data_IF_946784755199
#
_entry.id   IF_946784755199
#
_cell.length_a   1.000
_cell.length_b   1.000
_cell.length_c   1.000
_cell.angle_alpha   90.00
_cell.angle_beta   90.00
_cell.angle_gamma   90.00
#
_symmetry.space_group_name_H-M   'P 1'
#
loop_
_entity.id
_entity.type
_entity.pdbx_description
1 polymer ?
#
# COMPACT_ATOMS: atom_id res chain seq x y z
N UNK A 1 39.28 47.58 -25.92
CA UNK A 1 39.33 46.82 -24.73
C UNK A 1 38.47 45.64 -25.23
N UNK A 2 39.55 44.38 -25.59
CA UNK A 2 39.33 43.07 -26.02
C UNK A 2 38.49 42.26 -25.01
N UNK A 3 37.68 42.01 -24.91
CA UNK A 3 36.41 40.97 -24.08
C UNK A 3 36.99 39.75 -24.75
N UNK A 4 37.55 39.01 -23.43
CA UNK A 4 38.40 37.61 -23.79
C UNK A 4 37.36 36.94 -23.42
N UNK A 5 36.62 35.95 -24.54
CA UNK A 5 35.69 35.03 -24.61
C UNK A 5 36.97 33.57 -23.66
N UNK A 6 36.40 33.32 -22.34
CA UNK A 6 36.78 32.23 -21.72
C UNK A 6 36.32 30.85 -22.65
N UNK A 7 36.56 30.10 -23.32
CA UNK A 7 36.53 29.05 -23.65
C UNK A 7 36.11 28.07 -23.13
N UNK A 8 34.93 28.09 -22.20
CA UNK A 8 34.90 26.75 -21.54
C UNK A 8 34.57 25.53 -22.10
N UNK A 9 35.66 24.53 -21.82
CA UNK A 9 36.46 23.66 -22.32
C UNK A 9 34.83 22.39 -21.33
N UNK A 10 33.71 22.04 -22.59
CA UNK A 10 32.64 21.50 -22.17
C UNK A 10 33.66 20.18 -22.35
N UNK A 11 34.47 19.70 -21.57
CA UNK A 11 35.15 18.14 -21.18
C UNK A 11 33.57 17.03 -21.42
N UNK A 12 33.61 16.52 -22.46
CA UNK A 12 32.48 15.46 -22.78
C UNK A 12 33.02 14.57 -21.91
N UNK A 13 31.76 14.05 -20.92
CA UNK A 13 32.47 12.77 -20.35
C UNK A 13 32.54 11.66 -21.02
N UNK A 14 33.82 10.78 -20.33
CA UNK A 14 33.57 9.41 -21.21
C UNK A 14 32.41 8.59 -21.57
N UNK A 15 32.25 7.76 -21.89
CA UNK A 15 31.52 6.86 -22.31
C UNK A 15 30.72 6.05 -20.87
N UNK A 16 31.58 5.77 -20.76
CA UNK A 16 31.81 5.09 -19.19
C UNK A 16 31.36 5.88 -18.36
N UNK A 17 31.39 6.82 -17.48
CA UNK A 17 31.18 7.65 -16.69
C UNK A 17 29.95 8.17 -17.08
N UNK A 18 29.18 8.27 -18.18
CA UNK A 18 28.19 8.72 -18.11
C UNK A 18 27.18 7.36 -18.41
N UNK A 19 27.28 5.90 -18.22
CA UNK A 19 26.78 4.83 -18.44
C UNK A 19 26.94 4.98 -16.86
N UNK A 20 27.84 5.11 -15.81
CA UNK A 20 27.76 4.98 -14.98
C UNK A 20 27.09 5.93 -14.06
N UNK A 21 26.83 6.88 -14.05
CA UNK A 21 25.98 8.44 -13.55
C UNK A 21 24.62 8.39 -14.25
N UNK A 22 24.41 7.64 -15.53
CA UNK A 22 22.51 7.01 -15.79
C UNK A 22 22.24 5.73 -14.74
N UNK A 23 23.13 5.18 -14.62
CA UNK A 23 23.09 3.64 -13.87
C UNK A 23 22.11 4.32 -12.08
N UNK A 24 23.16 4.98 -11.61
CA UNK A 24 22.87 5.65 -10.16
C UNK A 24 22.11 6.38 -10.27
N UNK A 25 21.75 6.87 -11.27
CA UNK A 25 20.11 7.91 -11.22
C UNK A 25 18.99 7.29 -11.33
N UNK A 26 19.22 6.13 -12.53
CA UNK A 26 18.13 5.24 -12.29
C UNK A 26 17.76 4.44 -11.47
N UNK A 27 18.72 3.89 -10.71
CA UNK A 27 18.57 3.10 -9.40
C UNK A 27 18.05 3.72 -8.36
N UNK A 28 18.85 4.92 -8.30
CA UNK A 28 18.69 5.77 -6.94
C UNK A 28 16.69 6.39 -6.93
N UNK A 29 16.65 6.94 -8.21
CA UNK A 29 15.51 7.23 -8.86
C UNK A 29 14.02 6.06 -8.91
N UNK A 30 14.24 4.94 -9.10
CA UNK A 30 13.15 4.22 -8.63
C UNK A 30 12.59 3.87 -7.45
N UNK A 31 14.12 3.98 -6.53
CA UNK A 31 14.12 3.09 -4.98
C UNK A 31 12.84 4.40 -4.37
N UNK A 32 12.99 5.90 -4.81
CA UNK A 32 12.66 6.57 -4.10
C UNK A 32 11.41 6.48 -4.49
N UNK A 33 11.09 6.55 -5.59
CA UNK A 33 9.52 6.44 -6.39
C UNK A 33 8.37 5.46 -5.59
N UNK A 34 9.35 4.04 -5.71
CA UNK A 34 9.11 2.86 -5.24
C UNK A 34 8.62 3.39 -3.45
N UNK A 35 9.53 3.89 -2.78
CA UNK A 35 9.13 4.37 -1.00
C UNK A 35 7.76 5.30 -1.29
N UNK A 36 7.80 6.17 -2.38
CA UNK A 36 6.91 7.42 -2.14
C UNK A 36 5.49 6.72 -2.73
N UNK A 37 5.10 5.52 -3.40
CA UNK A 37 4.14 4.67 -3.54
C UNK A 37 3.38 3.71 -2.66
N UNK A 38 4.67 3.42 -1.72
CA UNK A 38 4.38 2.59 -0.76
C UNK A 38 4.11 3.68 0.53
N UNK A 39 4.32 4.42 0.81
CA UNK A 39 3.99 5.60 1.34
C UNK A 39 2.89 6.35 1.46
N UNK A 40 2.29 6.45 -0.16
CA UNK A 40 1.01 7.28 -0.79
C UNK A 40 0.11 5.70 -0.44
N UNK A 41 0.02 4.70 -0.44
CA UNK A 41 -1.00 4.17 0.03
C UNK A 41 -1.22 3.40 1.14
N UNK A 42 -0.22 3.18 2.50
CA UNK A 42 -0.29 3.39 3.78
C UNK A 42 -1.14 4.60 4.23
N UNK A 43 -1.06 5.82 3.74
CA UNK A 43 -1.64 6.74 3.83
C UNK A 43 -3.21 7.04 3.62
N UNK A 44 -3.85 5.97 2.28
CA UNK A 44 -5.44 5.58 2.36
C UNK A 44 -5.67 5.22 3.63
N UNK A 45 -7.13 5.99 3.34
CA UNK A 45 -8.37 5.40 4.80
C UNK A 45 -8.27 3.77 4.25
N UNK A 46 -8.24 3.44 3.59
CA UNK A 46 -8.64 1.76 3.16
C UNK A 46 -7.82 1.21 3.65
N UNK A 47 -6.59 1.24 3.31
CA UNK A 47 -5.19 0.79 4.62
C UNK A 47 -5.57 1.09 5.85
N UNK A 48 -5.74 2.08 6.43
CA UNK A 48 -5.46 2.77 7.78
C UNK A 48 -6.52 1.96 8.34
N UNK A 49 -8.06 1.88 8.22
CA UNK A 49 -9.24 1.27 8.59
C UNK A 49 -9.07 0.01 8.96
N UNK A 50 -8.56 -1.02 7.70
CA UNK A 50 -8.09 -2.10 7.62
C UNK A 50 -7.18 -2.79 8.93
N UNK A 51 -5.97 -2.09 8.94
CA UNK A 51 -4.66 -1.73 9.55
C UNK A 51 -5.55 -1.55 11.41
N UNK A 52 -6.30 -0.66 11.64
CA UNK A 52 -7.22 -0.22 12.66
C UNK A 52 -7.96 -1.92 12.93
N UNK A 53 -8.66 -2.44 12.04
CA UNK A 53 -9.68 -3.42 12.16
C UNK A 53 -9.03 -5.04 12.69
N UNK A 54 -7.65 -5.04 12.25
CA UNK A 54 -6.59 -6.11 12.47
C UNK A 54 -6.11 -5.78 13.66
N UNK A 55 -5.85 -4.90 14.07
CA UNK A 55 -5.07 -4.32 15.17
C UNK A 55 -6.05 -4.54 16.56
N UNK A 56 -7.38 -4.54 16.24
CA UNK A 56 -8.72 -4.28 17.06
C UNK A 56 -9.09 -5.83 17.22
N UNK A 57 -8.39 -6.72 16.27
CA UNK A 57 -8.85 -7.88 16.75
C UNK A 57 -8.61 -8.84 17.65
N UNK A 58 -9.13 -9.57 18.55
CA UNK A 58 -8.50 -10.62 19.49
C UNK A 58 -8.09 -11.97 18.50
N UNK A 59 -8.59 -12.51 18.37
CA UNK A 59 -8.28 -13.55 17.27
C UNK A 59 -7.24 -13.62 16.81
N UNK A 60 -7.21 -12.91 15.76
CA UNK A 60 -6.22 -12.21 14.32
C UNK A 60 -4.95 -11.76 15.43
N UNK A 61 -5.00 -10.70 16.65
CA UNK A 61 -3.79 -10.71 17.33
C UNK A 61 -3.02 -12.19 18.01
N UNK A 62 -3.74 -13.14 18.61
CA UNK A 62 -3.74 -14.27 18.96
C UNK A 62 -2.65 -15.34 18.11
N UNK A 63 -3.57 -15.17 16.35
CA UNK A 63 -2.99 -15.81 15.65
C UNK A 63 -1.53 -15.39 15.08
N UNK A 64 -1.63 -14.20 15.06
CA UNK A 64 -0.39 -13.34 14.74
C UNK A 64 1.06 -13.49 15.41
N UNK A 65 0.26 -13.23 16.85
CA UNK A 65 1.15 -12.73 18.20
C UNK A 65 1.90 -11.35 18.07
N UNK A 66 2.80 -10.67 19.48
CA UNK A 66 3.31 -9.95 19.17
C UNK A 66 4.71 -9.68 18.66
N UNK A 67 5.30 -8.81 18.50
CA UNK A 67 4.85 -8.00 18.04
C UNK A 67 3.96 -7.77 16.55
N UNK A 68 3.18 -6.57 16.55
CA UNK A 68 2.21 -6.89 14.79
C UNK A 68 3.21 -5.87 14.34
N UNK A 69 4.18 -6.80 12.68
CA UNK A 69 4.50 -5.84 12.15
C UNK A 69 3.40 -5.81 10.07
N UNK A 70 3.81 -4.93 10.11
CA UNK A 70 3.09 -4.34 8.50
C UNK A 70 3.87 -3.89 7.58
N UNK A 71 4.03 -5.17 6.44
CA UNK A 71 5.39 -4.57 5.59
C UNK A 71 4.79 -3.60 4.13
N UNK A 72 5.57 -3.58 3.49
CA UNK A 72 5.44 -3.09 2.40
C UNK A 72 4.45 -3.71 0.97
N UNK A 73 3.88 -3.31 0.57
CA UNK A 73 3.29 -3.99 -0.55
C UNK A 73 3.12 -4.31 -1.46
N UNK A 74 3.05 -5.90 -2.34
CA UNK A 74 3.41 -5.89 -3.65
C UNK A 74 3.21 -5.35 -4.36
N UNK A 75 3.80 -3.90 -5.05
CA UNK A 75 3.08 -3.12 -5.90
C UNK A 75 3.17 -3.81 -7.64
N UNK A 76 3.96 -5.30 -7.77
CA UNK A 76 4.10 -5.76 -9.03
C UNK A 76 2.23 -6.59 -9.07
N UNK A 77 1.77 -6.63 -7.79
CA UNK A 77 1.14 -7.67 -7.92
C UNK A 77 -0.55 -7.04 -8.92
N UNK A 78 -0.74 -7.80 -9.70
CA UNK A 78 -2.18 -7.55 -10.21
C UNK A 78 -3.58 -7.49 -9.57
N UNK A 79 -3.20 -8.25 -8.35
CA UNK A 79 -4.81 -8.29 -7.27
C UNK A 79 -4.55 -6.96 -6.35
N UNK A 80 -3.29 -6.06 -6.63
CA UNK A 80 -3.30 -5.15 -5.81
C UNK A 80 -3.22 -3.82 -6.26
N UNK A 81 -4.85 -3.80 -6.35
CA UNK A 81 -5.41 -1.87 -7.58
C UNK A 81 -6.34 -1.38 -6.31
N UNK A 82 -6.20 0.28 -7.02
CA UNK A 82 -7.18 1.31 -6.56
C UNK A 82 -7.17 1.75 -7.50
N UNK A 83 -8.68 2.26 -7.65
CA UNK A 83 -9.38 2.49 -8.77
C UNK A 83 -9.87 4.30 -8.01
N UNK A 84 -11.09 4.56 -8.76
CA UNK A 84 -11.91 5.71 -8.20
C UNK A 84 -13.11 5.29 -7.08
N UNK A 85 -13.49 3.65 -7.57
CA UNK A 85 -14.39 3.51 -6.83
C UNK A 85 -14.29 2.36 -5.61
N UNK A 86 -12.95 1.24 -6.22
CA UNK A 86 -12.93 0.28 -5.52
C UNK A 86 -11.36 0.65 -5.16
N UNK A 87 -11.36 -0.49 -4.12
CA UNK A 87 -9.86 -0.79 -3.72
C UNK A 87 -9.42 -2.19 -3.03
N UNK A 88 -8.44 -3.14 -3.84
CA UNK A 88 -8.28 -4.07 -3.69
C UNK A 88 -6.81 -4.26 -3.01
N UNK A 89 -6.74 -4.87 -1.86
CA UNK A 89 -5.21 -5.25 -1.56
C UNK A 89 -4.73 -6.29 -0.68
N UNK A 90 -3.79 -6.83 -0.57
CA UNK A 90 -3.48 -7.57 -0.08
C UNK A 90 -1.75 -6.78 0.78
N UNK A 91 -2.22 -6.77 1.96
CA UNK A 91 -1.03 -6.28 2.85
C UNK A 91 -0.17 -6.96 3.73
N UNK A 92 0.97 -7.55 3.56
CA UNK A 92 1.72 -8.34 4.09
C UNK A 92 1.79 -8.17 5.59
N UNK A 93 1.43 -9.05 6.92
CA UNK A 93 1.46 -8.47 7.84
C UNK A 93 2.36 -9.59 8.81
N UNK A 94 2.94 -9.65 9.97
CA UNK A 94 3.69 -11.03 10.59
C UNK A 94 3.72 -10.72 12.09
N UNK A 95 3.51 -11.89 13.31
CA UNK A 95 3.72 -11.60 14.45
C UNK A 95 5.12 -12.29 14.61
N UNK A 96 4.91 -12.66 15.87
CA UNK A 96 6.19 -13.45 16.84
C UNK A 96 5.26 -15.10 16.21
N UNK A 97 4.35 -15.60 16.07
CA UNK A 97 3.69 -16.81 16.29
C UNK A 97 3.16 -17.07 14.29
N UNK A 98 3.00 -16.35 13.42
CA UNK A 98 2.80 -16.57 12.01
C UNK A 98 2.82 -15.38 11.63
N UNK A 99 2.86 -15.83 10.42
CA UNK A 99 2.63 -14.55 9.06
C UNK A 99 1.73 -14.86 8.05
N UNK A 100 1.00 -13.48 7.53
CA UNK A 100 -0.05 -13.90 6.53
C UNK A 100 -0.29 -12.40 5.40
N UNK A 101 -1.02 -12.99 4.92
CA UNK A 101 -1.60 -11.37 4.05
C UNK A 101 -3.56 -11.41 4.38
N UNK A 102 -3.00 -9.42 4.69
CA UNK A 102 -4.59 -9.12 5.45
C UNK A 102 -4.98 -8.60 3.99
N UNK A 103 -6.19 -9.53 3.47
CA UNK A 103 -6.47 -9.33 2.39
C UNK A 103 -7.94 -7.74 2.68
N UNK A 104 -7.81 -6.49 2.06
CA UNK A 104 -8.63 -5.56 1.72
C UNK A 104 -9.40 -5.16 0.97
N UNK A 105 -11.17 -5.19 0.95
CA UNK A 105 -11.80 -4.76 0.25
C UNK A 105 -12.37 -3.51 0.67
N UNK A 106 -12.49 -2.39 -0.20
CA UNK A 106 -13.24 -0.88 0.03
C UNK A 106 -13.31 -0.49 -1.24
N UNK A 107 -14.90 0.06 -0.89
CA UNK A 107 -15.11 1.34 -2.03
C UNK A 107 -15.83 2.21 -1.79
N UNK A 108 -16.22 3.56 -2.47
CA UNK A 108 -16.85 4.84 -2.41
C UNK A 108 -17.53 4.72 -3.22
N UNK A 109 -18.61 5.78 -2.99
CA UNK A 109 -19.47 6.12 -4.53
C UNK A 109 -18.78 7.34 -5.32
N UNK A 110 -18.04 7.39 -5.03
CA UNK A 110 -17.06 8.40 -6.19
C UNK A 110 -15.43 8.91 -5.99
N UNK A 111 -14.87 9.72 -6.66
CA UNK A 111 -13.34 10.29 -6.52
C UNK A 111 -13.28 10.94 -5.03
N UNK A 112 -14.14 11.53 -4.96
CA UNK A 112 -14.44 12.54 -3.64
C UNK A 112 -15.12 12.16 -2.76
N UNK A 113 -15.72 11.03 -2.66
CA UNK A 113 -16.40 10.59 -1.57
C UNK A 113 -15.57 9.68 -0.19
N UNK A 114 -15.52 9.72 0.52
CA UNK A 114 -15.11 8.47 1.69
C UNK A 114 -14.46 7.19 1.43
N UNK A 115 -13.47 6.68 1.48
CA UNK A 115 -13.48 4.83 1.90
C UNK A 115 -14.42 4.68 2.74
N UNK A 116 -15.18 3.66 2.43
CA UNK A 116 -15.64 2.49 3.23
C UNK A 116 -14.52 1.31 3.28
N UNK A 117 -14.97 0.49 3.84
CA UNK A 117 -14.73 -0.77 4.49
C UNK A 117 -15.95 -1.83 3.57
N UNK A 118 -15.56 -2.58 3.17
CA UNK A 118 -16.63 -3.49 2.76
C UNK A 118 -16.40 -5.02 3.66
N UNK A 119 -14.94 -5.02 2.95
CA UNK A 119 -14.56 -6.22 3.74
C UNK A 119 -13.16 -6.62 4.06
N UNK A 120 -12.51 -7.39 5.25
CA UNK A 120 -11.15 -7.30 5.99
C UNK A 120 -11.10 -9.08 6.22
N UNK A 121 -10.18 -9.51 5.73
CA UNK A 121 -9.95 -10.74 6.50
C UNK A 121 -8.11 -11.55 6.79
N UNK A 122 -7.75 -11.58 7.32
CA UNK A 122 -6.41 -12.53 7.44
C UNK A 122 -6.23 -13.78 6.65
N UNK A 123 -5.35 -14.13 6.06
CA UNK A 123 -4.81 -15.56 5.83
C UNK A 123 -3.79 -15.47 5.95
N UNK A 124 -3.79 -16.55 6.78
CA UNK A 124 -2.34 -16.90 7.38
C UNK A 124 -1.69 -18.21 6.58
N UNK A 125 -0.31 -18.61 6.73
CA UNK A 125 0.33 -19.06 5.96
C UNK A 125 0.16 -20.60 5.78
N UNK A 126 -0.92 -21.14 6.79
CA UNK A 126 -1.08 -22.12 6.77
C UNK A 126 -2.53 -22.74 6.15
N UNK A 127 -3.07 -21.30 4.93
CA UNK A 127 -3.99 -21.05 4.97
C UNK A 127 -5.29 -21.08 5.47
N UNK A 128 -5.29 -20.54 7.32
CA UNK A 128 -6.33 -20.30 7.39
C UNK A 128 -7.12 -19.23 7.23
N UNK A 129 -8.12 -18.63 7.66
CA UNK A 129 -8.45 -17.25 7.39
C UNK A 129 -9.15 -16.89 8.30
N UNK A 130 -8.85 -15.73 9.15
CA UNK A 130 -9.57 -15.40 9.82
C UNK A 130 -10.41 -14.17 9.34
N UNK A 131 -11.79 -14.33 9.61
CA UNK A 131 -12.26 -12.85 8.97
C UNK A 131 -12.40 -11.72 10.10
N UNK A 132 -11.70 -10.68 9.77
CA UNK A 132 -11.77 -9.31 10.58
C UNK A 132 -12.72 -8.44 10.33
N UNK A 133 -13.78 -7.88 9.69
CA UNK A 133 -13.91 -7.33 9.50
C UNK A 133 -15.33 -7.55 8.32
N UNK A 134 -16.44 -7.58 8.54
CA UNK A 134 -17.80 -7.85 7.02
C UNK A 134 -18.67 -6.66 7.25
N UNK A 135 -18.52 -5.96 6.24
CA UNK A 135 -19.60 -4.79 6.15
C UNK A 135 -21.26 -5.63 6.08
N UNK A 136 -22.00 -6.09 6.76
CA UNK A 136 -23.08 -6.75 7.14
C UNK A 136 -24.00 -5.77 6.29
N UNK A 137 -24.02 -5.91 4.85
CA UNK A 137 -25.61 -5.81 4.52
C UNK A 137 -26.93 -5.81 4.61
N UNK A 138 -27.25 -4.82 5.58
CA UNK A 138 -28.39 -4.29 6.52
C UNK A 138 -28.88 -3.50 7.33
N UNK A 139 -29.38 -2.64 6.57
CA UNK A 139 -30.20 -1.38 6.83
C UNK A 139 -31.19 -1.16 5.92
N UNK A 140 -31.92 -2.45 5.74
CA UNK A 140 -33.53 -3.18 5.26
C UNK A 140 -34.68 -2.91 6.49
N UNK A 141 -34.36 -2.59 7.97
CA UNK A 141 -35.39 -2.86 8.26
C UNK A 141 -36.25 -1.97 7.94
N UNK A 142 -37.76 -2.28 7.50
CA UNK A 142 -38.96 -1.52 7.30
C UNK A 142 -39.18 -1.06 9.16
N UNK A 143 -38.80 0.21 9.14
CA UNK A 143 -40.10 0.87 10.18
C UNK A 143 -41.78 1.18 9.51
N UNK A 144 -42.42 0.58 9.46
CA UNK A 144 -43.63 0.11 9.76
C UNK A 144 -43.81 1.50 10.72
N UNK A 145 -44.64 2.44 10.07
CA UNK A 145 -45.47 3.99 10.29
C UNK A 145 -46.83 3.31 11.27
N UNK A 146 -46.80 3.44 12.21
CA UNK A 146 -48.08 3.73 12.73
C UNK A 146 -48.38 5.08 12.88
#
# INVERSE_FOLDING_TARGET
MMWQKYAGSRRSMPLGARILFHSVFYAGGFAIVYYLIQKFHSRGLYYKLAVEQLQSHPEAQEALGPPLNIHYLKLIDRENFVDIADAKLKIPVSGSKSEGLLYVHSSRGGPFQRWHLDEVFLELKDGQQIPVFKLSGENGDEVKKE
#
